data_IF_150503143279
#
_entry.id   IF_150503143279
#
_cell.length_a   1.000
_cell.length_b   1.000
_cell.length_c   1.000
_cell.angle_alpha   90.00
_cell.angle_beta   90.00
_cell.angle_gamma   90.00
#
_symmetry.space_group_name_H-M   'P 1'
#
loop_
_entity.id
_entity.type
_entity.pdbx_description
1 polymer ?
#
# COMPACT_ATOMS: atom_id res chain seq x y z
N UNK A 1 -27.71 6.64 7.84
CA UNK A 1 -27.78 5.10 7.33
C UNK A 1 -26.69 4.55 6.45
N UNK A 2 -26.75 5.47 5.11
CA UNK A 2 -25.88 4.49 4.28
C UNK A 2 -24.00 5.29 4.81
N UNK A 3 -24.29 6.45 5.17
CA UNK A 3 -22.98 6.85 5.81
C UNK A 3 -22.31 5.71 6.84
N UNK A 4 -23.23 5.84 7.84
CA UNK A 4 -22.80 4.64 8.81
C UNK A 4 -22.51 2.98 8.93
N UNK A 5 -22.88 2.89 7.90
CA UNK A 5 -22.65 1.66 7.00
C UNK A 5 -21.35 1.90 6.28
N UNK A 6 -21.24 2.36 5.74
CA UNK A 6 -19.68 2.46 5.33
C UNK A 6 -18.30 2.85 6.12
N UNK A 7 -19.00 3.44 7.34
CA UNK A 7 -17.78 3.52 8.44
C UNK A 7 -17.68 2.21 9.16
N UNK A 8 -18.98 1.32 9.22
CA UNK A 8 -18.99 0.19 10.25
C UNK A 8 -18.17 -0.55 9.14
N UNK A 9 -18.22 -0.65 7.98
CA UNK A 9 -17.70 -1.62 7.29
C UNK A 9 -16.30 -1.01 6.62
N UNK A 10 -15.60 -0.25 6.74
CA UNK A 10 -14.38 0.75 6.68
C UNK A 10 -14.47 1.07 5.66
N UNK A 11 -15.04 0.91 4.70
CA UNK A 11 -15.15 1.06 3.01
C UNK A 11 -15.46 2.58 2.72
N UNK A 12 -15.26 2.97 1.55
CA UNK A 12 -15.75 3.91 1.32
C UNK A 12 -17.43 4.00 0.67
N UNK A 13 -18.03 5.02 0.72
CA UNK A 13 -19.49 5.15 0.14
C UNK A 13 -19.54 4.52 -1.05
N UNK A 14 -18.37 4.86 -2.16
CA UNK A 14 -18.12 4.57 -3.53
C UNK A 14 -18.46 3.22 -3.73
N UNK A 15 -17.45 2.74 -3.32
CA UNK A 15 -17.18 1.38 -2.85
C UNK A 15 -18.59 0.59 -2.70
N UNK A 16 -19.45 0.72 -1.57
CA UNK A 16 -20.50 0.35 -1.28
C UNK A 16 -22.18 0.19 -2.32
N UNK A 17 -21.34 1.33 -3.02
CA UNK A 17 -22.74 1.59 -4.26
C UNK A 17 -21.88 0.94 -5.59
N UNK A 18 -21.20 0.18 -5.46
CA UNK A 18 -20.27 -0.75 -6.90
C UNK A 18 -19.35 -0.12 -7.75
N UNK A 19 -19.06 1.52 -7.16
CA UNK A 19 -18.47 2.36 -8.10
C UNK A 19 -16.64 1.36 -7.47
N UNK A 20 -16.03 1.76 -8.92
CA UNK A 20 -14.69 1.39 -8.22
C UNK A 20 -13.99 2.16 -7.50
N UNK A 21 -13.54 1.59 -6.62
CA UNK A 21 -12.39 2.37 -5.27
C UNK A 21 -11.56 3.39 -6.41
N UNK A 22 -12.24 4.56 -6.28
CA UNK A 22 -10.76 5.36 -6.98
C UNK A 22 -9.61 5.90 -5.81
N UNK A 23 -8.77 5.09 -5.76
CA UNK A 23 -7.25 5.26 -5.17
C UNK A 23 -7.29 6.44 -5.65
N UNK A 24 -6.79 7.15 -5.19
CA UNK A 24 -6.78 8.41 -5.14
C UNK A 24 -4.89 8.39 -5.24
N UNK A 25 -5.01 8.43 -7.09
CA UNK A 25 -3.87 8.40 -7.21
C UNK A 25 -3.38 9.53 -7.20
N UNK A 26 -2.59 9.93 -6.03
CA UNK A 26 -1.79 11.26 -5.61
C UNK A 26 -1.21 11.70 -6.73
N UNK A 27 -2.09 12.91 -7.94
CA UNK A 27 -1.21 13.54 -8.76
C UNK A 27 0.18 13.76 -8.26
N UNK A 28 1.49 12.94 -8.45
CA UNK A 28 2.38 13.27 -7.94
C UNK A 28 3.73 12.21 -8.40
N UNK A 29 4.83 12.72 -8.30
CA UNK A 29 5.80 11.27 -8.23
C UNK A 29 5.76 10.57 -7.16
N UNK A 30 5.67 9.27 -7.69
CA UNK A 30 6.01 7.86 -6.77
C UNK A 30 5.81 7.92 -5.26
N UNK A 31 5.23 7.67 -4.50
CA UNK A 31 5.35 7.94 -2.90
C UNK A 31 6.88 7.42 -2.42
N UNK A 32 7.33 8.16 -1.31
CA UNK A 32 8.85 7.71 -1.44
C UNK A 32 8.94 6.06 -1.09
N UNK A 33 8.31 5.96 -0.28
CA UNK A 33 8.47 3.87 -0.15
C UNK A 33 8.67 3.26 -1.47
N UNK A 34 7.81 3.54 -2.33
CA UNK A 34 7.53 2.72 -3.75
C UNK A 34 8.68 3.55 -4.40
N UNK A 35 9.50 4.15 -4.44
CA UNK A 35 10.55 5.11 -5.22
C UNK A 35 11.96 4.00 -4.00
N UNK A 36 12.23 3.81 -2.81
CA UNK A 36 12.30 2.83 -2.30
C UNK A 36 12.42 0.93 -2.56
N UNK A 37 10.93 1.29 -2.76
CA UNK A 37 10.90 -0.28 -3.21
C UNK A 37 11.17 -0.91 -4.51
N UNK A 38 11.63 0.13 -5.46
CA UNK A 38 11.72 0.20 -7.10
C UNK A 38 13.41 0.47 -6.73
N UNK A 39 14.08 1.22 -6.23
CA UNK A 39 16.35 1.26 -5.81
C UNK A 39 15.88 -0.12 -5.34
N UNK A 40 15.29 -0.22 -3.93
CA UNK A 40 15.86 -2.08 -3.59
C UNK A 40 16.08 -2.81 -4.81
N UNK A 41 14.53 -2.75 -5.81
CA UNK A 41 14.92 -4.28 -6.55
C UNK A 41 15.55 -4.36 -7.83
N UNK A 42 16.22 -3.14 -8.12
CA UNK A 42 17.44 -3.13 -8.86
C UNK A 42 18.58 -3.35 -8.14
N UNK A 43 18.88 -3.66 -7.00
CA UNK A 43 20.15 -3.98 -6.35
C UNK A 43 20.12 -5.41 -6.70
N UNK A 44 21.56 -6.34 -6.25
CA UNK A 44 21.82 -7.52 -6.71
C UNK A 44 21.03 -8.26 -5.95
N UNK A 45 20.74 -9.51 -5.86
CA UNK A 45 19.91 -10.19 -5.40
C UNK A 45 20.47 -10.85 -3.69
N UNK A 46 21.59 -11.24 -3.45
CA UNK A 46 22.11 -11.01 -1.85
C UNK A 46 21.96 -9.79 -1.06
N UNK A 47 21.41 -8.13 -2.10
CA UNK A 47 21.10 -7.40 -0.53
C UNK A 47 19.49 -7.43 -0.94
N UNK A 48 18.82 -8.12 -1.86
CA UNK A 48 17.48 -7.76 -1.74
C UNK A 48 17.21 -8.59 -0.82
N UNK A 49 17.85 -10.00 -0.82
CA UNK A 49 17.33 -10.72 0.25
C UNK A 49 17.64 -10.41 1.36
N UNK A 50 18.78 -9.85 1.87
CA UNK A 50 19.13 -8.93 3.42
C UNK A 50 17.97 -7.99 3.72
N UNK A 51 17.26 -7.35 2.79
CA UNK A 51 16.38 -6.46 2.71
C UNK A 51 15.44 -7.22 3.11
N UNK A 52 14.90 -8.08 2.62
CA UNK A 52 13.53 -9.23 2.97
C UNK A 52 14.08 -9.50 4.27
N UNK A 53 15.24 -9.98 4.55
CA UNK A 53 15.00 -10.51 6.49
C UNK A 53 14.64 -9.74 7.30
N UNK A 54 14.98 -8.59 6.74
CA UNK A 54 14.94 -7.33 7.60
C UNK A 54 13.87 -6.82 7.90
N UNK A 55 13.45 -6.65 7.09
CA UNK A 55 11.69 -6.86 6.96
C UNK A 55 11.07 -7.37 7.90
N UNK A 56 10.96 -8.88 7.66
CA UNK A 56 10.38 -9.87 7.79
C UNK A 56 10.48 -9.71 9.47
N UNK A 57 11.37 -9.26 10.10
CA UNK A 57 12.32 -9.23 11.20
C UNK A 57 11.18 -8.06 12.27
N UNK A 58 11.02 -7.13 11.42
CA UNK A 58 10.52 -5.84 12.02
C UNK A 58 8.93 -6.03 11.80
N UNK A 59 8.46 -6.57 10.86
CA UNK A 59 7.03 -6.75 10.51
C UNK A 59 6.78 -7.99 11.34
N UNK A 60 7.58 -8.84 11.72
CA UNK A 60 6.65 -10.01 12.54
C UNK A 60 6.61 -9.55 13.80
N UNK A 61 6.37 -8.29 14.57
CA UNK A 61 5.97 -8.04 15.87
C UNK A 61 4.94 -7.07 15.80
#
# INVERSE_FOLDING_TARGET
>A
MLLDLADELGTSVTELIGEPAHLLAKPGPASRLQQQVDAISQLPRSKQKLASDLLDTVLAR
#
